data_IF_920846973317
#
_entry.id   IF_920846973317
#
_cell.length_a   1.000
_cell.length_b   1.000
_cell.length_c   1.000
_cell.angle_alpha   90.00
_cell.angle_beta   90.00
_cell.angle_gamma   90.00
#
_symmetry.space_group_name_H-M   'P 1'
#
loop_
_entity.id
_entity.type
_entity.pdbx_description
1 polymer ?
#
# COMPACT_ATOMS: atom_id res chain seq x y z
N UNK A 1 -17.00 5.75 -34.99
CA UNK A 1 -17.19 5.80 -33.49
C UNK A 1 -16.15 7.09 -33.65
N UNK A 2 -16.59 7.90 -32.75
CA UNK A 2 -15.28 8.95 -32.15
C UNK A 2 -14.86 8.50 -30.81
N UNK A 3 -13.90 8.78 -30.85
CA UNK A 3 -13.13 7.97 -29.52
C UNK A 3 -13.55 9.20 -28.69
N UNK A 4 -14.25 8.79 -27.35
CA UNK A 4 -14.66 9.27 -26.22
C UNK A 4 -13.10 10.12 -25.92
N UNK A 5 -12.09 9.32 -25.44
CA UNK A 5 -11.17 9.93 -24.83
C UNK A 5 -10.13 10.88 -25.88
N UNK A 6 -9.53 11.60 -25.59
CA UNK A 6 -8.82 12.26 -26.73
C UNK A 6 -7.40 13.01 -25.79
N UNK A 7 -6.13 12.83 -26.28
CA UNK A 7 -4.93 13.82 -25.20
C UNK A 7 -4.47 12.97 -24.62
N UNK A 8 -4.55 11.34 -24.62
CA UNK A 8 -4.19 10.77 -23.79
C UNK A 8 -2.69 10.96 -23.65
N UNK A 9 -1.93 10.95 -22.29
CA UNK A 9 -0.66 11.61 -21.95
C UNK A 9 -0.71 11.00 -20.54
N UNK A 10 0.62 10.16 -20.50
CA UNK A 10 1.33 9.21 -19.90
C UNK A 10 2.38 10.22 -19.11
N UNK A 11 2.14 11.04 -18.01
CA UNK A 11 2.73 12.15 -17.78
C UNK A 11 4.55 11.56 -16.86
N UNK A 12 3.92 10.62 -15.70
CA UNK A 12 5.25 10.05 -15.28
C UNK A 12 4.52 8.08 -15.30
N UNK A 13 4.94 7.34 -14.42
CA UNK A 13 4.47 6.16 -14.78
C UNK A 13 3.59 5.86 -13.33
N UNK A 14 3.15 6.99 -12.54
CA UNK A 14 1.79 7.35 -11.85
C UNK A 14 1.50 8.13 -11.99
N UNK A 15 1.62 8.56 -13.25
CA UNK A 15 0.44 10.72 -13.80
C UNK A 15 -0.01 9.82 -14.81
N UNK A 16 -1.35 10.15 -14.86
CA UNK A 16 -2.67 9.95 -16.24
C UNK A 16 -3.09 11.26 -16.30
N UNK A 17 -2.78 11.76 -17.18
CA UNK A 17 -3.52 13.01 -18.04
C UNK A 17 -4.59 12.94 -19.10
N UNK A 18 -5.64 13.22 -19.69
CA UNK A 18 -6.44 12.86 -20.54
C UNK A 18 -7.66 13.35 -20.36
N UNK A 19 -8.03 13.64 -21.99
CA UNK A 19 -9.46 14.91 -22.18
C UNK A 19 -10.60 14.10 -22.12
N UNK A 20 -11.50 14.51 -22.51
CA UNK A 20 -12.50 13.25 -22.79
C UNK A 20 -13.47 14.57 -23.22
N UNK A 21 -13.68 14.33 -24.82
CA UNK A 21 -15.11 15.33 -25.44
C UNK A 21 -16.38 14.38 -25.48
N UNK A 22 -17.08 15.30 -25.06
CA UNK A 22 -18.79 14.82 -24.65
C UNK A 22 -19.85 15.73 -24.75
N UNK A 23 -20.33 16.33 -25.80
CA UNK A 23 -21.19 17.24 -25.85
C UNK A 23 -22.18 17.30 -25.22
N UNK A 24 -22.48 16.33 -24.29
CA UNK A 24 -23.67 16.19 -23.31
C UNK A 24 -23.97 17.13 -22.18
N UNK A 25 -24.93 17.27 -22.15
CA UNK A 25 -25.27 18.17 -20.58
C UNK A 25 -24.86 17.62 -19.13
N UNK A 26 -24.48 16.29 -19.24
CA UNK A 26 -23.96 15.62 -18.15
C UNK A 26 -22.46 15.44 -18.25
N UNK A 27 -21.63 16.41 -18.60
CA UNK A 27 -20.20 16.08 -18.83
C UNK A 27 -19.45 15.90 -17.00
N UNK A 28 -19.97 17.24 -16.34
CA UNK A 28 -19.30 17.04 -15.18
C UNK A 28 -20.15 15.81 -14.32
N UNK A 29 -21.22 15.45 -13.92
CA UNK A 29 -21.81 14.39 -13.51
C UNK A 29 -20.78 12.64 -14.15
N UNK A 30 -20.81 12.67 -15.44
CA UNK A 30 -20.09 11.57 -15.84
C UNK A 30 -18.32 11.84 -15.34
N UNK A 31 -17.52 13.08 -15.27
CA UNK A 31 -15.88 13.20 -14.93
C UNK A 31 -16.13 12.80 -13.12
N UNK A 32 -17.29 12.96 -12.56
CA UNK A 32 -17.56 13.02 -11.07
C UNK A 32 -17.69 11.87 -10.45
N UNK A 33 -18.64 10.56 -11.86
CA UNK A 33 -18.82 9.28 -11.54
C UNK A 33 -17.09 8.89 -11.73
N UNK A 34 -16.71 8.55 -12.57
CA UNK A 34 -15.06 8.39 -13.18
C UNK A 34 -13.98 8.65 -11.91
N UNK A 35 -14.04 9.79 -11.46
CA UNK A 35 -13.38 10.30 -9.98
C UNK A 35 -13.62 9.05 -9.16
N UNK A 36 -14.98 9.41 -8.33
CA UNK A 36 -15.86 8.05 -7.44
C UNK A 36 -15.43 6.42 -7.73
N UNK A 37 -15.11 6.12 -8.78
CA UNK A 37 -15.39 5.13 -9.21
C UNK A 37 -13.62 4.83 -8.89
N UNK A 38 -12.89 6.05 -9.44
CA UNK A 38 -11.09 5.41 -9.64
C UNK A 38 -10.57 5.50 -7.58
N UNK A 39 -11.55 6.45 -7.20
CA UNK A 39 -10.93 6.52 -5.67
C UNK A 39 -11.64 5.23 -5.08
N UNK A 40 -12.63 4.67 -4.94
CA UNK A 40 -13.26 4.25 -3.96
C UNK A 40 -13.58 2.39 -5.00
N UNK A 41 -14.14 2.28 -5.74
CA UNK A 41 -14.42 1.12 -6.27
C UNK A 41 -13.53 -0.06 -6.91
N UNK A 42 -12.11 0.26 -6.88
CA UNK A 42 -10.89 -0.29 -7.54
C UNK A 42 -10.73 -1.60 -5.98
N UNK A 43 -10.63 -3.02 -6.60
CA UNK A 43 -10.34 -3.85 -5.83
C UNK A 43 -8.78 -3.40 -5.69
N UNK A 44 -7.90 -3.33 -4.48
CA UNK A 44 -6.19 -3.01 -4.15
C UNK A 44 -6.23 -4.37 -3.10
N UNK A 45 -5.11 -4.61 -2.83
CA UNK A 45 -4.40 -5.22 -2.06
C UNK A 45 -3.89 -4.04 -0.85
N UNK A 46 -3.85 -4.13 0.21
CA UNK A 46 -3.00 -4.12 1.59
C UNK A 46 -3.20 -4.97 2.30
N UNK A 47 -2.09 -4.59 3.26
CA UNK A 47 -1.75 -5.49 4.50
C UNK A 47 -2.94 -5.30 5.45
N UNK A 48 -3.30 -6.16 6.40
CA UNK A 48 -4.41 -6.57 6.94
C UNK A 48 -3.65 -5.84 8.22
N UNK A 49 -3.92 -5.19 9.00
CA UNK A 49 -3.71 -4.67 10.34
C UNK A 49 -4.67 -5.38 11.40
N UNK A 50 -5.79 -6.00 11.41
CA UNK A 50 -6.33 -6.42 11.88
C UNK A 50 -6.06 -8.58 11.87
N UNK A 51 -5.06 -8.76 10.90
CA UNK A 51 -4.44 -10.01 11.04
C UNK A 51 -3.33 -10.31 11.45
N UNK A 52 -2.81 -9.36 12.68
CA UNK A 52 -1.34 -9.12 13.12
C UNK A 52 -1.67 -10.79 14.25
N UNK A 53 -0.56 -11.30 13.88
CA UNK A 53 -0.43 -12.54 14.64
C UNK A 53 0.52 -12.15 16.13
N UNK A 54 1.41 -11.48 15.66
CA UNK A 54 2.01 -11.11 16.47
C UNK A 54 2.79 -9.50 16.67
N UNK A 55 2.52 -9.45 17.73
CA UNK A 55 3.04 -7.29 17.83
C UNK A 55 4.29 -7.80 19.36
N UNK A 56 5.38 -7.23 18.71
CA UNK A 56 6.42 -6.53 19.70
C UNK A 56 7.13 -5.10 19.15
N UNK A 57 6.89 -4.18 20.06
CA UNK A 57 7.08 -2.97 20.21
C UNK A 57 7.66 -2.16 20.88
N UNK A 58 8.92 -2.08 21.30
CA UNK A 58 9.77 -1.43 22.19
C UNK A 58 10.28 0.01 22.21
N UNK A 59 9.93 0.57 20.64
CA UNK A 59 10.37 1.39 20.57
C UNK A 59 10.01 2.53 20.70
N UNK A 60 10.16 3.81 20.43
CA UNK A 60 9.44 4.97 21.07
C UNK A 60 8.49 5.21 20.17
N UNK A 61 7.98 4.41 19.15
CA UNK A 61 6.55 5.30 17.94
C UNK A 61 5.67 4.29 19.00
N UNK A 62 4.58 4.93 18.71
CA UNK A 62 3.38 3.89 19.01
C UNK A 62 2.64 3.36 18.40
N UNK A 63 2.42 1.96 18.85
CA UNK A 63 1.90 0.57 18.31
C UNK A 63 0.60 1.08 16.97
N UNK A 64 -0.37 2.15 17.54
CA UNK A 64 -1.12 2.66 15.81
C UNK A 64 -0.71 3.04 14.94
N UNK A 65 0.66 3.96 15.33
CA UNK A 65 1.12 5.01 14.19
C UNK A 65 1.82 3.81 13.19
N UNK A 66 2.75 2.19 13.75
CA UNK A 66 3.11 1.86 13.47
C UNK A 66 2.59 1.10 11.72
N UNK A 67 1.27 0.51 13.22
CA UNK A 67 -0.17 -0.26 12.15
C UNK A 67 -0.27 0.64 11.12
N UNK A 68 -1.01 1.77 11.10
CA UNK A 68 -1.27 2.66 10.33
C UNK A 68 -0.18 3.11 9.05
N UNK A 69 1.11 3.11 8.93
CA UNK A 69 2.25 3.26 8.22
C UNK A 69 2.28 1.68 7.30
N UNK A 70 1.99 0.73 8.27
CA UNK A 70 2.14 -0.49 7.78
C UNK A 70 0.75 -0.96 6.26
N UNK A 71 -0.08 -0.82 6.86
CA UNK A 71 -1.38 -0.37 6.70
C UNK A 71 -2.05 0.38 4.80
N UNK A 72 -1.11 1.75 4.95
CA UNK A 72 -0.90 2.72 4.15
C UNK A 72 -0.01 2.38 3.14
N UNK A 73 1.20 1.59 3.20
CA UNK A 73 2.14 1.32 2.42
C UNK A 73 1.85 0.43 0.88
N UNK A 74 1.88 1.21 -0.03
CA UNK A 74 0.99 0.77 -1.28
C UNK A 74 2.03 -0.09 -1.47
N UNK A 75 0.86 -1.52 -2.21
CA UNK A 75 1.61 -2.53 -2.64
C UNK A 75 1.36 -2.77 -4.46
N UNK A 76 1.92 -3.90 -4.69
CA UNK A 76 1.51 -4.33 -6.16
C UNK A 76 0.35 -5.18 -6.07
N UNK A 77 -0.18 -5.08 -7.20
CA UNK A 77 -1.89 -5.68 -7.32
C UNK A 77 -1.53 -6.91 -7.97
N UNK A 78 -1.63 -8.14 -6.75
CA UNK A 78 -1.02 -9.56 -7.19
C UNK A 78 -2.14 -10.46 -6.48
N UNK A 79 -2.18 -11.83 -7.48
CA UNK A 79 -3.47 -12.84 -6.91
C UNK A 79 -2.76 -13.81 -5.96
N UNK A 80 -1.78 -13.75 -5.42
CA UNK A 80 -0.67 -14.79 -4.53
C UNK A 80 -0.53 -14.61 -3.18
N UNK A 81 -1.09 -13.33 -3.00
CA UNK A 81 -0.85 -12.68 -1.53
C UNK A 81 -2.05 -13.48 -0.62
N UNK A 82 -3.02 -14.48 -1.02
CA UNK A 82 -3.14 -15.25 -0.05
C UNK A 82 -3.43 -16.34 0.71
N UNK A 83 -2.04 -16.68 0.06
CA UNK A 83 -0.87 -17.77 0.73
C UNK A 83 0.51 -16.97 1.35
N UNK A 84 0.65 -15.68 1.28
CA UNK A 84 1.49 -15.21 1.79
C UNK A 84 1.10 -14.30 2.58
N UNK A 85 2.17 -14.26 4.08
CA UNK A 85 2.37 -13.17 4.99
C UNK A 85 3.81 -12.32 5.01
N UNK A 86 3.49 -11.26 5.77
CA UNK A 86 4.73 -10.62 5.65
C UNK A 86 5.19 -10.64 7.31
N UNK A 87 6.86 -10.77 7.75
CA UNK A 87 7.02 -10.98 8.80
C UNK A 87 8.19 -9.84 8.90
N UNK A 88 8.54 -8.78 10.29
CA UNK A 88 9.42 -7.83 10.15
C UNK A 88 10.29 -8.74 11.56
N UNK A 89 11.26 -8.64 11.92
CA UNK A 89 11.86 -8.99 13.23
C UNK A 89 13.53 -8.22 13.02
N UNK A 90 12.80 -6.94 13.71
CA UNK A 90 14.63 -6.38 13.94
C UNK A 90 14.57 -6.05 15.27
N UNK A 91 16.18 -6.48 15.76
CA UNK A 91 16.47 -5.57 16.99
C UNK A 91 17.72 -4.57 16.75
N UNK A 92 17.82 -3.11 17.54
CA UNK A 92 19.12 -2.95 17.12
C UNK A 92 20.06 -2.33 18.66
N UNK A 93 21.02 -3.65 18.25
CA UNK A 93 21.71 -3.86 19.04
C UNK A 93 23.22 -3.20 18.96
N UNK A 94 23.10 -2.08 18.42
CA UNK A 94 24.16 -0.95 18.35
C UNK A 94 23.95 0.50 18.76
N UNK A 95 24.98 0.86 19.53
CA UNK A 95 24.76 2.22 20.21
C UNK A 95 24.44 3.47 18.84
N UNK A 96 24.80 3.02 17.71
CA UNK A 96 23.28 4.51 16.67
C UNK A 96 22.59 3.74 16.35
N UNK A 97 21.65 4.55 15.94
CA UNK A 97 20.26 4.42 15.77
C UNK A 97 19.97 3.76 14.00
N UNK A 98 19.55 2.65 14.53
CA UNK A 98 18.84 1.77 12.91
C UNK A 98 17.80 2.51 12.31
N UNK A 99 17.92 2.58 11.45
CA UNK A 99 16.52 2.54 9.99
C UNK A 99 16.19 1.74 9.98
N UNK A 100 14.72 1.72 9.78
CA UNK A 100 13.69 0.08 8.82
C UNK A 100 13.45 0.56 8.23
N UNK A 101 13.52 -0.04 6.79
CA UNK A 101 12.52 0.45 5.58
C UNK A 101 11.77 -0.92 5.57
N UNK A 102 10.51 -0.85 4.34
CA UNK A 102 9.91 -1.80 3.86
C UNK A 102 10.78 -3.05 3.29
N UNK A 103 11.91 -2.67 3.30
CA UNK A 103 12.71 -3.86 2.74
C UNK A 103 13.60 -4.82 3.45
N UNK A 104 13.24 -4.10 4.68
CA UNK A 104 13.64 -5.11 5.89
C UNK A 104 12.63 -5.91 6.00
N UNK A 105 11.66 -6.11 5.18
CA UNK A 105 10.63 -7.61 5.38
C UNK A 105 10.89 -8.33 4.92
N UNK A 106 10.04 -9.90 5.41
CA UNK A 106 10.72 -11.06 4.74
C UNK A 106 9.20 -11.19 4.48
N UNK A 107 8.99 -12.22 3.55
CA UNK A 107 8.04 -12.55 2.83
C UNK A 107 7.91 -14.15 3.12
N UNK A 108 6.59 -14.48 3.89
CA UNK A 108 6.67 -16.01 3.99
C UNK A 108 5.49 -16.75 3.57
N UNK A 109 5.71 -17.93 3.59
CA UNK A 109 4.46 -18.55 3.41
C UNK A 109 3.09 -19.21 4.38
N UNK A 110 2.05 -18.42 4.60
CA UNK A 110 1.06 -19.11 5.45
C UNK A 110 1.23 -20.45 6.08
N UNK A 111 1.26 -21.53 5.29
CA UNK A 111 1.27 -22.61 5.52
C UNK A 111 2.90 -23.71 6.33
N UNK A 112 3.63 -22.97 5.38
CA UNK A 112 4.85 -23.71 5.95
C UNK A 112 5.55 -22.75 6.74
N UNK A 113 5.51 -21.51 7.27
CA UNK A 113 6.24 -20.35 7.46
C UNK A 113 7.95 -20.58 6.66
N UNK A 114 8.03 -20.87 5.57
CA UNK A 114 9.27 -20.70 4.91
C UNK A 114 9.53 -19.08 4.21
N UNK A 115 10.56 -18.78 3.74
CA UNK A 115 10.70 -17.87 3.52
C UNK A 115 10.56 -17.89 1.92
N UNK A 116 9.72 -17.31 1.35
CA UNK A 116 9.09 -16.97 -0.04
C UNK A 116 10.43 -16.34 -1.28
N UNK A 117 10.60 -16.76 -2.40
CA UNK A 117 11.17 -16.16 -3.04
C UNK A 117 11.00 -14.84 -3.65
N UNK A 118 9.68 -14.07 -3.02
CA UNK A 118 9.71 -12.69 -3.18
C UNK A 118 10.60 -11.91 -2.30
N UNK A 119 11.06 -10.98 -3.43
CA UNK A 119 11.36 -9.95 -2.80
C UNK A 119 10.32 -8.69 -2.27
N UNK A 120 10.44 -8.02 -1.00
CA UNK A 120 10.40 -6.90 -0.77
C UNK A 120 9.86 -5.78 -1.98
N UNK A 121 10.83 -5.25 -2.32
CA UNK A 121 10.97 -5.38 -3.79
C UNK A 121 9.68 -5.42 -4.95
N UNK A 122 9.07 -6.60 -4.98
CA UNK A 122 8.05 -6.98 -5.83
C UNK A 122 6.42 -6.94 -5.04
N UNK A 123 6.42 -6.69 -4.08
CA UNK A 123 5.62 -6.21 -3.02
C UNK A 123 5.26 -4.84 -3.01
N UNK A 124 6.13 -3.92 -2.41
CA UNK A 124 5.71 -2.80 -2.34
C UNK A 124 6.78 -1.73 -3.12
N UNK A 125 5.46 -0.62 -3.74
CA UNK A 125 5.67 0.12 -4.69
C UNK A 125 6.91 1.20 -4.32
N UNK A 126 6.84 1.26 -2.85
CA UNK A 126 8.23 2.05 -2.67
C UNK A 126 8.57 1.35 -1.64
N UNK A 127 9.93 0.42 -2.21
CA UNK A 127 10.30 -0.78 -0.77
C UNK A 127 11.08 0.55 0.16
N UNK A 128 11.68 1.41 0.09
CA UNK A 128 13.04 2.37 0.63
C UNK A 128 11.94 3.34 1.42
N UNK A 129 10.99 3.13 1.81
CA UNK A 129 9.66 3.73 2.30
C UNK A 129 10.46 3.77 4.29
N UNK A 130 11.23 4.58 4.67
CA UNK A 130 11.44 4.44 6.11
C UNK A 130 10.32 4.25 7.08
N UNK A 131 10.35 3.20 7.70
CA UNK A 131 9.02 2.61 8.44
C UNK A 131 9.20 2.85 10.00
N UNK A 132 10.48 2.92 10.60
CA UNK A 132 10.85 3.11 12.01
C UNK A 132 12.51 3.56 12.10
N UNK A 133 12.77 3.95 13.06
CA UNK A 133 13.81 3.95 13.35
C UNK A 133 13.96 3.83 15.09
N UNK A 134 14.95 2.59 15.18
CA UNK A 134 15.19 2.32 16.61
C UNK A 134 16.33 3.07 17.12
N UNK A 135 16.39 2.89 18.51
CA UNK A 135 17.55 3.14 19.31
C UNK A 135 18.12 2.04 19.98
N UNK A 136 19.42 2.41 20.98
CA UNK A 136 20.26 0.69 21.20
C UNK A 136 19.15 0.52 22.21
N UNK A 137 19.42 -1.24 21.89
CA UNK A 137 18.11 -2.12 22.64
C UNK A 137 16.69 -2.15 22.32
N UNK A 138 16.42 -1.08 20.80
CA UNK A 138 14.59 -1.56 20.76
C UNK A 138 14.45 -2.52 20.01
N UNK A 139 13.46 -3.07 19.56
CA UNK A 139 13.04 -3.88 18.60
C UNK A 139 11.35 -3.80 18.53
N UNK A 140 11.70 -4.38 17.12
CA UNK A 140 10.05 -4.62 16.51
C UNK A 140 10.08 -5.60 15.81
N UNK A 141 8.90 -6.43 16.12
CA UNK A 141 8.33 -7.77 15.60
C UNK A 141 6.64 -7.64 15.12
N UNK A 142 6.51 -7.76 13.77
CA UNK A 142 5.27 -8.14 13.32
C UNK A 142 5.23 -8.78 12.52
N UNK A 143 4.31 -9.81 12.28
CA UNK A 143 3.70 -10.66 11.62
C UNK A 143 1.99 -10.26 11.33
N UNK A 144 1.53 -10.00 9.71
CA UNK A 144 0.73 -9.67 9.54
C UNK A 144 0.49 -10.40 7.84
N UNK A 145 -0.92 -10.51 7.21
CA UNK A 145 -1.31 -11.10 6.31
C UNK A 145 -1.71 -9.82 5.45
N UNK A 146 -1.85 -10.24 4.22
CA UNK A 146 -2.44 -9.43 2.91
C UNK A 146 -4.30 -9.80 2.98
N UNK A 147 -4.75 -8.47 2.56
CA UNK A 147 -6.20 -7.92 2.46
C UNK A 147 -6.35 -7.87 1.40
N UNK A 148 -7.27 -7.72 0.46
CA UNK A 148 -7.88 -7.61 -0.78
C UNK A 148 -9.20 -6.76 -0.42
N UNK A 149 -9.67 -5.36 -0.97
CA UNK A 149 -10.86 -4.81 -0.43
C UNK A 149 -10.80 -3.59 -1.64
N UNK A 150 -12.02 -2.93 -1.68
CA UNK A 150 -12.15 -1.20 -2.20
C UNK A 150 -12.69 -0.11 -1.24
N UNK A 151 -12.45 0.81 -1.47
CA UNK A 151 -12.61 2.16 -0.22
C UNK A 151 -13.40 2.62 -0.17
N UNK A 152 -14.99 1.91 -0.41
CA UNK A 152 -16.06 1.71 -0.24
C UNK A 152 -16.66 2.47 1.04
N UNK A 153 -15.80 1.50 1.96
CA UNK A 153 -16.09 2.22 3.66
C UNK A 153 -15.52 3.05 4.25
N UNK A 154 -14.90 3.76 3.04
CA UNK A 154 -13.95 4.52 4.03
C UNK A 154 -12.25 4.84 4.51
N UNK A 155 -12.15 2.79 3.68
CA UNK A 155 -10.44 2.70 4.45
C UNK A 155 -9.71 3.95 3.14
N UNK A 156 -8.78 4.67 3.69
CA UNK A 156 -8.26 5.08 2.65
C UNK A 156 -6.74 3.76 2.37
N UNK A 157 -6.44 2.61 3.08
CA UNK A 157 -5.48 2.25 2.55
C UNK A 157 -6.02 1.10 1.51
N UNK A 158 -7.57 1.01 1.35
CA UNK A 158 -7.71 0.72 -0.32
C UNK A 158 -7.74 1.53 -1.29
N UNK A 159 -7.64 2.93 -1.17
CA UNK A 159 -8.22 3.93 -1.80
C UNK A 159 -6.36 3.75 -3.37
N UNK A 160 -6.92 3.77 -4.51
CA UNK A 160 -5.49 2.88 -5.63
C UNK A 160 -5.21 4.02 -5.95
N UNK A 161 -5.43 5.54 -5.69
CA UNK A 161 -5.04 6.93 -6.64
C UNK A 161 -5.61 8.18 -5.39
N UNK A 162 -4.66 9.13 -5.53
CA UNK A 162 -4.73 10.53 -5.03
C UNK A 162 -3.91 11.31 -5.29
N UNK A 163 -4.09 12.12 -5.74
CA UNK A 163 -5.70 13.05 -6.00
C UNK A 163 -5.87 13.03 -7.38
N UNK A 164 -7.19 12.79 -7.56
CA UNK A 164 -8.06 12.65 -8.98
C UNK A 164 -8.58 13.91 -9.16
N UNK A 165 -8.15 14.92 -10.11
CA UNK A 165 -8.74 16.30 -10.60
C UNK A 165 -9.29 16.49 -11.65
N UNK A 166 -10.35 17.08 -11.96
CA UNK A 166 -11.05 17.39 -13.46
C UNK A 166 -11.21 19.18 -13.30
N UNK A 167 -10.94 19.56 -14.47
CA UNK A 167 -11.09 20.98 -15.29
C UNK A 167 -12.40 20.89 -15.99
#
# INVERSE_FOLDING_TARGET
MTKAIHNYNKTTDNEIQFELHNNNKHKISFMNAIRRICIGEIVINCIDINTITSFTNTSCINESMLNKRLELSPIYKKSIYDNLKISLNITNNNHSMKSVYLTDFVVLNKHSNKEEQYQPDDIFVYPRILFAKLQYGEAIHIESEFTSNNSTDGNAAFCPVSPISFH
#
